data_IF_038948884420
#
_entry.id   IF_038948884420
#
_cell.length_a   1.000
_cell.length_b   1.000
_cell.length_c   1.000
_cell.angle_alpha   90.00
_cell.angle_beta   90.00
_cell.angle_gamma   90.00
#
_symmetry.space_group_name_H-M   'P 1'
#
loop_
_entity.id
_entity.type
_entity.pdbx_description
1 polymer ?
#
# COMPACT_ATOMS: atom_id res chain seq x y z
N UNK A 1 -25.94 14.10 -13.20
CA UNK A 1 -27.22 14.95 -12.58
C UNK A 1 -28.15 14.59 -13.31
N UNK A 2 -29.44 14.88 -12.37
CA UNK A 2 -30.79 14.79 -12.99
C UNK A 2 -31.11 15.82 -12.01
N UNK A 3 -31.44 16.99 -12.13
CA UNK A 3 -32.04 18.22 -11.16
C UNK A 3 -33.50 18.38 -11.14
N UNK A 4 -34.67 17.38 -11.43
CA UNK A 4 -35.32 17.52 -11.60
C UNK A 4 -36.28 15.70 -11.48
N UNK A 5 -36.39 15.56 -10.50
CA UNK A 5 -37.11 14.10 -9.92
C UNK A 5 -37.78 14.47 -9.10
N UNK A 6 -39.24 14.82 -9.49
CA UNK A 6 -40.26 15.27 -9.25
C UNK A 6 -41.09 13.70 -8.35
N UNK A 7 -41.47 13.96 -6.83
CA UNK A 7 -42.21 12.87 -5.66
C UNK A 7 -43.42 13.77 -5.24
N UNK A 8 -44.08 13.25 -5.42
CA UNK A 8 -45.27 13.33 -4.85
C UNK A 8 -45.87 13.54 -3.57
N UNK A 9 -46.07 13.90 -2.88
CA UNK A 9 -47.34 13.65 -1.28
C UNK A 9 -47.49 12.55 -1.39
N UNK A 10 -48.28 11.83 -2.28
CA UNK A 10 -49.08 10.82 -1.74
C UNK A 10 -47.76 9.14 -2.07
N UNK A 11 -46.47 9.57 -2.96
CA UNK A 11 -45.52 8.46 -3.24
C UNK A 11 -45.08 9.07 -1.63
N UNK A 12 -44.76 9.50 -0.97
CA UNK A 12 -44.18 9.72 0.68
C UNK A 12 -45.00 9.71 1.37
N UNK A 13 -46.03 9.90 1.51
CA UNK A 13 -46.76 9.29 2.47
C UNK A 13 -47.06 7.82 2.33
N UNK A 14 -47.31 7.07 1.17
CA UNK A 14 -47.13 5.43 0.75
C UNK A 14 -46.08 4.57 1.40
N UNK A 15 -44.90 5.35 1.08
CA UNK A 15 -43.39 5.11 1.79
C UNK A 15 -43.37 5.05 3.04
N UNK A 16 -43.74 5.71 4.21
CA UNK A 16 -44.03 6.08 5.43
C UNK A 16 -45.02 5.39 6.04
N UNK A 17 -46.17 5.55 5.20
CA UNK A 17 -47.07 4.21 5.93
C UNK A 17 -46.79 2.51 5.86
N UNK A 18 -45.75 2.47 4.78
CA UNK A 18 -45.74 1.08 4.85
C UNK A 18 -43.75 0.93 5.17
N UNK A 19 -43.31 1.67 5.86
CA UNK A 19 -42.22 1.69 6.59
C UNK A 19 -40.73 1.67 5.55
N UNK A 20 -40.96 1.79 4.03
CA UNK A 20 -40.46 1.04 2.93
C UNK A 20 -39.82 2.37 2.39
N UNK A 21 -38.29 1.94 1.40
CA UNK A 21 -38.16 3.14 1.30
C UNK A 21 -37.79 3.09 -0.09
N UNK A 22 -38.55 3.51 -1.64
CA UNK A 22 -38.30 3.35 -3.04
C UNK A 22 -36.47 3.12 -3.20
N UNK A 23 -35.81 2.52 -4.22
CA UNK A 23 -34.74 2.53 -4.51
C UNK A 23 -34.39 2.59 -6.00
N UNK A 24 -33.20 3.22 -6.27
CA UNK A 24 -32.50 3.41 -7.31
C UNK A 24 -31.91 2.14 -8.23
N UNK A 25 -32.61 2.07 -8.87
CA UNK A 25 -31.95 0.49 -9.81
C UNK A 25 -31.08 1.15 -10.99
N UNK A 26 -29.97 0.67 -10.99
CA UNK A 26 -28.82 0.47 -12.47
C UNK A 26 -28.47 -0.73 -13.17
N UNK A 27 -29.05 -1.09 -13.97
CA UNK A 27 -28.00 -2.40 -14.57
C UNK A 27 -27.44 -3.14 -14.27
N UNK A 28 -26.22 -1.97 -14.91
CA UNK A 28 -24.72 -2.32 -14.64
C UNK A 28 -24.42 -1.11 -14.44
N UNK A 29 -23.01 -1.21 -13.45
CA UNK A 29 -22.45 -0.15 -13.06
C UNK A 29 -20.82 -1.08 -13.07
N UNK A 30 -19.95 0.12 -13.30
CA UNK A 30 -18.22 -0.60 -13.65
C UNK A 30 -17.81 0.27 -12.07
N UNK A 31 -16.73 -0.19 -11.70
CA UNK A 31 -15.43 0.07 -10.67
C UNK A 31 -16.16 0.78 -9.17
N UNK A 32 -16.69 1.79 -9.48
CA UNK A 32 -17.77 2.67 -7.93
C UNK A 32 -18.43 3.51 -8.82
N UNK A 33 -20.21 3.23 -8.46
CA UNK A 33 -21.19 4.22 -8.27
C UNK A 33 -21.23 4.63 -6.91
N UNK A 34 -21.51 6.11 -6.83
CA UNK A 34 -22.05 6.69 -5.74
C UNK A 34 -23.43 7.25 -6.10
N UNK A 35 -24.56 7.05 -5.42
CA UNK A 35 -25.86 7.75 -4.98
C UNK A 35 -25.94 8.99 -4.06
N UNK A 36 -26.03 9.57 -4.82
CA UNK A 36 -26.62 11.52 -3.72
C UNK A 36 -27.69 11.96 -4.44
N UNK A 37 -28.58 11.82 -3.24
CA UNK A 37 -30.08 12.58 -3.30
C UNK A 37 -29.90 13.93 -2.68
N UNK A 38 -30.44 14.71 -2.88
CA UNK A 38 -30.26 16.29 -2.61
C UNK A 38 -28.80 16.86 -1.24
N UNK A 39 -27.93 16.20 -2.39
CA UNK A 39 -26.29 16.39 -2.02
C UNK A 39 -26.27 15.69 -0.47
N UNK A 40 -26.72 14.55 -0.36
CA UNK A 40 -26.31 13.82 0.92
C UNK A 40 -26.06 12.01 0.18
N UNK A 41 -25.29 11.76 0.28
CA UNK A 41 -24.89 10.25 0.10
C UNK A 41 -25.82 9.61 0.57
N UNK A 42 -26.55 8.75 -0.23
CA UNK A 42 -27.34 7.38 -0.15
C UNK A 42 -26.81 6.28 0.47
N UNK A 43 -25.58 6.16 -0.93
CA UNK A 43 -25.15 4.54 -0.72
C UNK A 43 -24.11 4.45 -1.88
N UNK A 44 -23.65 3.73 -2.31
CA UNK A 44 -22.59 3.51 -3.29
C UNK A 44 -22.37 1.35 -3.31
N UNK A 45 -21.99 1.49 -4.65
CA UNK A 45 -21.91 0.26 -5.01
C UNK A 45 -20.12 0.22 -5.45
N UNK A 46 -19.46 -0.92 -5.48
CA UNK A 46 -18.68 -1.45 -6.52
C UNK A 46 -18.47 -2.78 -6.98
N UNK A 47 -18.08 -2.82 -8.00
CA UNK A 47 -17.61 -4.12 -8.92
C UNK A 47 -17.67 -4.25 -10.25
N UNK A 48 -17.45 -5.29 -11.07
CA UNK A 48 -17.39 -5.14 -12.73
C UNK A 48 -18.39 -5.43 -13.12
N UNK A 49 -19.03 -4.36 -13.98
CA UNK A 49 -20.51 -4.73 -14.48
C UNK A 49 -21.68 -5.33 -13.56
N UNK A 50 -21.71 -5.37 -12.52
CA UNK A 50 -22.49 -5.19 -11.58
C UNK A 50 -24.09 -4.36 -11.44
N UNK A 51 -25.06 -4.95 -11.29
CA UNK A 51 -26.29 -4.43 -11.05
C UNK A 51 -26.12 -3.60 -9.88
N UNK A 52 -26.89 -2.51 -9.35
CA UNK A 52 -26.79 -1.52 -8.34
C UNK A 52 -28.38 -1.30 -7.76
N UNK A 53 -28.29 -1.73 -6.94
CA UNK A 53 -30.08 -1.75 -6.12
C UNK A 53 -29.97 -0.74 -4.78
N UNK A 54 -29.50 0.85 -4.78
CA UNK A 54 -29.54 1.62 -3.86
C UNK A 54 -30.95 2.18 -2.95
N UNK A 55 -31.44 1.65 -1.83
CA UNK A 55 -32.86 2.76 -1.44
C UNK A 55 -32.60 4.26 -1.22
N UNK A 56 -33.21 4.90 -1.43
CA UNK A 56 -32.90 6.11 -1.60
C UNK A 56 -34.29 7.30 -1.23
N UNK A 57 -33.83 7.98 -0.31
CA UNK A 57 -34.72 9.20 0.86
C UNK A 57 -34.64 10.54 -0.04
N UNK A 58 -36.34 10.23 -0.80
CA UNK A 58 -36.72 11.43 -1.43
C UNK A 58 -37.42 12.42 -0.61
N UNK A 59 -37.76 13.52 -0.80
CA UNK A 59 -38.81 14.54 0.01
C UNK A 59 -39.64 15.00 -0.76
N UNK A 60 -41.02 15.49 -0.61
CA UNK A 60 -41.81 16.27 -1.67
C UNK A 60 -41.35 17.11 -2.53
N UNK A 61 -41.87 17.08 -3.99
CA UNK A 61 -41.45 18.12 -4.87
C UNK A 61 -40.13 17.92 -5.52
N UNK A 62 -39.99 18.69 -6.00
CA UNK A 62 -38.18 18.24 -6.76
C UNK A 62 -37.10 18.20 -5.94
N UNK A 63 -36.76 17.13 -6.53
CA UNK A 63 -35.28 16.07 -5.51
C UNK A 63 -34.34 16.23 -7.16
N UNK A 64 -33.04 16.29 -6.21
CA UNK A 64 -31.90 16.16 -7.10
C UNK A 64 -31.07 15.06 -7.21
N UNK A 65 -30.74 14.16 -8.47
CA UNK A 65 -29.85 12.98 -8.22
C UNK A 65 -28.69 13.07 -8.82
N UNK A 66 -28.08 12.51 -8.04
CA UNK A 66 -26.25 12.56 -8.35
C UNK A 66 -25.78 11.44 -8.68
N UNK A 67 -25.46 11.27 -9.62
CA UNK A 67 -24.72 9.50 -9.72
C UNK A 67 -23.37 9.69 -10.00
N UNK A 68 -22.07 9.54 -9.02
CA UNK A 68 -20.85 9.11 -9.26
C UNK A 68 -20.69 8.48 -9.93
N UNK A 69 -20.00 8.16 -11.59
CA UNK A 69 -19.40 7.20 -11.66
C UNK A 69 -17.40 7.22 -11.26
N UNK A 70 -16.45 6.10 -10.93
CA UNK A 70 -15.62 6.57 -10.88
C UNK A 70 -14.71 5.17 -11.57
N UNK A 71 -13.60 5.47 -11.97
CA UNK A 71 -12.93 4.46 -13.00
C UNK A 71 -11.68 4.07 -12.09
N UNK A 72 -11.19 3.03 -11.75
CA UNK A 72 -10.54 2.59 -11.06
C UNK A 72 -9.01 1.87 -11.85
N UNK A 73 -8.56 2.54 -12.74
CA UNK A 73 -8.02 2.52 -13.88
C UNK A 73 -8.80 1.59 -14.71
N UNK A 74 -8.32 1.42 -15.66
CA UNK A 74 -8.45 1.12 -17.08
C UNK A 74 -8.36 -0.55 -17.75
N UNK A 75 -8.89 -1.27 -18.10
CA UNK A 75 -8.42 -2.28 -18.77
C UNK A 75 -7.13 -2.36 -19.30
N UNK A 76 -6.35 -3.43 -18.59
CA UNK A 76 -4.76 -3.37 -19.40
C UNK A 76 -4.64 -4.67 -20.11
N UNK A 77 -5.26 -5.68 -19.97
CA UNK A 77 -5.27 -7.00 -20.75
C UNK A 77 -6.36 -7.44 -21.14
N UNK A 78 -6.27 -8.72 -22.15
CA UNK A 78 -7.61 -9.16 -22.77
C UNK A 78 -7.83 -8.39 -23.97
N UNK A 79 -8.80 -9.49 -25.14
CA UNK A 79 -9.23 -9.34 -26.30
C UNK A 79 -9.97 -8.15 -26.32
N UNK A 80 -10.21 -7.52 -27.07
CA UNK A 80 -11.36 -6.38 -27.35
C UNK A 80 -11.31 -5.53 -26.24
N UNK A 81 -10.16 -5.33 -25.26
CA UNK A 81 -10.25 -4.57 -23.91
C UNK A 81 -10.77 -3.14 -24.36
N UNK A 82 -10.74 -2.27 -25.67
CA UNK A 82 -11.01 -0.93 -25.76
C UNK A 82 -12.48 -0.91 -26.09
N UNK A 83 -13.85 -2.28 -26.05
CA UNK A 83 -14.54 -2.44 -26.13
C UNK A 83 -15.07 -2.74 -24.66
N UNK A 84 -14.44 -2.58 -23.86
CA UNK A 84 -15.25 -3.18 -22.60
C UNK A 84 -15.61 -1.76 -22.00
N UNK A 85 -15.36 -0.65 -21.97
CA UNK A 85 -15.73 0.84 -21.22
C UNK A 85 -15.70 0.89 -20.05
N UNK A 86 -16.67 1.99 -19.82
CA UNK A 86 -17.06 2.11 -18.10
C UNK A 86 -17.87 3.10 -17.92
N UNK A 87 -18.35 3.13 -16.68
CA UNK A 87 -19.50 4.20 -16.27
C UNK A 87 -20.86 3.09 -16.07
N UNK A 88 -21.86 3.48 -16.48
CA UNK A 88 -23.01 2.76 -16.31
C UNK A 88 -23.83 2.06 -17.67
N UNK A 89 -24.32 1.70 -17.47
CA UNK A 89 -25.07 0.53 -18.71
C UNK A 89 -26.31 0.42 -18.18
N UNK A 90 -26.89 -0.24 -19.06
CA UNK A 90 -28.24 -0.56 -19.38
C UNK A 90 -29.88 0.33 -18.94
N UNK A 91 -30.51 -0.06 -17.95
CA UNK A 91 -31.89 1.14 -17.83
C UNK A 91 -31.37 1.54 -16.36
N UNK A 92 -31.75 2.83 -15.91
CA UNK A 92 -31.92 3.15 -14.67
C UNK A 92 -32.96 3.45 -14.63
N UNK A 93 -33.55 2.75 -13.28
CA UNK A 93 -35.16 2.99 -12.81
C UNK A 93 -34.90 3.41 -11.59
N UNK A 94 -35.94 3.98 -10.86
CA UNK A 94 -36.79 4.50 -9.40
C UNK A 94 -37.98 3.30 -9.23
N UNK A 95 -37.32 2.35 -8.48
CA UNK A 95 -38.32 1.28 -7.97
C UNK A 95 -39.20 1.79 -6.60
N UNK A 96 -40.04 0.92 -6.53
CA UNK A 96 -40.96 1.18 -5.04
C UNK A 96 -41.88 1.82 -5.11
N UNK A 97 -42.48 3.04 -5.80
CA UNK A 97 -43.48 3.76 -6.22
C UNK A 97 -44.83 3.08 -6.59
N UNK A 98 -45.89 4.04 -5.66
CA UNK A 98 -47.01 3.03 -5.83
C UNK A 98 -47.95 2.70 -6.90
N UNK A 99 -47.55 4.03 -8.08
CA UNK A 99 -47.86 3.50 -9.35
C UNK A 99 -46.79 2.67 -10.37
N UNK A 100 -45.97 1.98 -9.45
CA UNK A 100 -45.03 1.18 -10.69
C UNK A 100 -43.47 1.85 -10.69
N UNK A 101 -43.03 1.30 -11.68
CA UNK A 101 -41.40 1.46 -11.63
C UNK A 101 -41.25 2.78 -12.44
N UNK A 102 -40.21 3.87 -11.80
CA UNK A 102 -40.24 5.25 -13.60
C UNK A 102 -38.72 4.59 -13.56
N UNK A 103 -38.91 4.88 -15.30
CA UNK A 103 -37.84 4.63 -15.72
C UNK A 103 -36.65 6.13 -16.31
N UNK A 104 -36.07 6.58 -15.90
CA UNK A 104 -35.31 7.58 -15.88
C UNK A 104 -33.64 7.37 -17.33
N UNK A 105 -33.64 6.40 -17.84
CA UNK A 105 -32.39 6.05 -18.43
C UNK A 105 -32.97 7.24 -19.70
N UNK A 106 -33.83 7.77 -20.32
CA UNK A 106 -34.06 8.67 -21.59
C UNK A 106 -34.43 9.66 -20.77
N UNK A 107 -34.25 10.37 -19.06
CA UNK A 107 -34.21 11.72 -18.93
C UNK A 107 -32.82 12.03 -19.09
N UNK A 108 -33.24 13.56 -19.01
CA UNK A 108 -32.09 14.91 -19.08
C UNK A 108 -31.10 15.16 -18.27
N UNK A 109 -30.20 14.43 -18.59
CA UNK A 109 -28.94 14.53 -17.74
C UNK A 109 -27.72 15.37 -18.29
N UNK A 110 -27.59 15.82 -16.97
CA UNK A 110 -26.18 17.10 -16.83
C UNK A 110 -25.54 16.34 -16.65
N UNK A 111 -23.70 16.65 -17.08
CA UNK A 111 -22.55 15.75 -16.93
C UNK A 111 -21.72 16.62 -16.71
N UNK A 112 -20.59 16.19 -15.70
CA UNK A 112 -19.28 17.07 -15.12
C UNK A 112 -18.36 16.02 -15.09
N UNK A 113 -16.99 16.39 -15.58
CA UNK A 113 -16.22 15.37 -15.81
C UNK A 113 -15.61 16.09 -14.46
N UNK A 114 -14.73 15.48 -13.90
CA UNK A 114 -13.82 15.49 -12.07
C UNK A 114 -14.31 16.61 -11.19
N UNK A 115 -13.85 16.38 -10.37
CA UNK A 115 -14.61 17.18 -9.29
C UNK A 115 -13.96 18.54 -9.32
N UNK A 116 -14.59 19.22 -8.56
CA UNK A 116 -14.56 21.12 -8.48
C UNK A 116 -13.18 20.81 -7.79
N UNK A 117 -12.29 20.27 -6.60
CA UNK A 117 -11.42 20.72 -5.92
C UNK A 117 -10.40 20.46 -7.30
N UNK A 118 -10.23 19.48 -8.28
CA UNK A 118 -9.33 19.01 -9.61
C UNK A 118 -9.62 20.00 -10.42
N UNK A 119 -10.84 20.87 -10.67
CA UNK A 119 -10.88 21.79 -11.85
C UNK A 119 -10.11 22.94 -11.46
N UNK A 120 -10.33 23.54 -10.09
CA UNK A 120 -9.76 24.37 -9.59
C UNK A 120 -8.34 24.40 -8.99
N UNK A 121 -7.52 23.22 -8.94
CA UNK A 121 -5.85 22.90 -9.34
C UNK A 121 -5.91 23.09 -7.04
N UNK A 122 -6.93 22.60 -6.48
CA UNK A 122 -6.49 23.30 -5.03
C UNK A 122 -5.27 22.40 -4.33
N UNK A 123 -4.89 21.26 -5.34
CA UNK A 123 -3.30 20.43 -5.02
C UNK A 123 -2.51 21.19 -5.15
N UNK A 124 -2.25 22.16 -6.03
CA UNK A 124 -1.20 23.62 -6.96
C UNK A 124 -0.70 24.18 -5.50
N UNK A 125 0.62 24.90 -5.21
CA UNK A 125 0.91 25.88 -4.13
C UNK A 125 0.21 26.73 -4.72
N UNK A 126 0.74 27.35 -6.22
CA UNK A 126 -0.20 28.44 -6.33
C UNK A 126 -1.79 28.79 -6.74
N UNK A 127 -2.21 27.71 -6.48
CA UNK A 127 -3.83 27.85 -6.66
C UNK A 127 -4.52 27.57 -5.03
N UNK A 128 -3.77 27.85 -4.25
CA UNK A 128 -4.30 27.55 -3.06
C UNK A 128 -5.49 28.42 -2.85
N UNK A 129 -5.20 29.48 -3.10
CA UNK A 129 -6.50 30.90 -2.73
C UNK A 129 -7.81 30.44 -3.50
N UNK A 130 -7.59 29.31 -4.18
CA UNK A 130 -9.09 28.90 -4.97
C UNK A 130 -10.42 28.69 -4.34
N UNK A 131 -9.68 27.89 -2.77
CA UNK A 131 -10.58 26.86 -2.20
C UNK A 131 -10.90 27.90 -0.92
N UNK A 132 -11.74 27.91 -0.21
CA UNK A 132 -11.68 28.58 1.21
C UNK A 132 -11.55 27.05 2.45
N UNK A 133 -10.54 27.39 2.87
CA UNK A 133 -9.95 26.40 3.93
C UNK A 133 -10.26 26.67 5.02
N UNK A 134 -11.06 25.70 6.24
CA UNK A 134 -11.22 25.77 7.52
C UNK A 134 -10.07 24.84 8.49
N UNK A 135 -9.43 25.48 9.71
CA UNK A 135 -8.46 24.32 10.37
C UNK A 135 -9.39 23.64 11.03
N UNK A 136 -8.75 22.27 10.70
CA UNK A 136 -9.71 20.88 11.70
C UNK A 136 -9.37 21.42 13.15
N UNK A 137 -10.44 21.29 14.00
CA UNK A 137 -10.17 21.14 15.54
C UNK A 137 -10.56 19.49 15.69
N UNK A 138 -10.23 18.62 16.93
CA UNK A 138 -10.10 17.65 17.46
C UNK A 138 -11.17 16.84 17.50
N UNK A 139 -12.36 17.81 17.58
CA UNK A 139 -13.93 17.15 18.18
C UNK A 139 -14.67 17.41 16.62
N UNK A 140 -14.01 17.69 15.67
CA UNK A 140 -14.34 17.66 14.20
C UNK A 140 -15.09 16.47 13.37
N UNK A 141 -16.44 16.45 12.96
CA UNK A 141 -17.08 14.92 12.53
C UNK A 141 -16.70 15.24 10.90
N UNK A 142 -16.01 14.26 10.98
CA UNK A 142 -15.23 14.25 9.48
C UNK A 142 -15.66 13.41 8.57
N UNK A 143 -16.29 14.50 7.81
CA UNK A 143 -16.90 14.34 6.24
C UNK A 143 -16.45 13.15 4.69
N UNK A 144 -16.88 12.42 4.68
CA UNK A 144 -16.53 11.78 3.07
C UNK A 144 -16.52 13.14 2.81
N UNK A 145 -16.12 12.67 1.16
CA UNK A 145 -15.74 13.69 0.13
C UNK A 145 -15.00 15.32 0.52
N UNK A 146 -13.94 15.07 1.36
CA UNK A 146 -13.40 16.27 1.90
C UNK A 146 -12.15 16.66 1.78
N UNK A 147 -11.60 17.62 1.19
CA UNK A 147 -10.31 18.13 0.99
C UNK A 147 -9.27 18.39 2.15
N UNK A 148 -8.31 18.01 2.19
CA UNK A 148 -7.03 18.03 3.62
C UNK A 148 -6.11 18.73 2.98
N UNK A 149 -4.89 19.42 3.74
CA UNK A 149 -3.68 20.27 4.06
C UNK A 149 -3.24 20.24 4.58
N UNK A 150 -1.86 19.94 4.64
CA UNK A 150 -0.65 20.25 5.40
C UNK A 150 0.43 21.06 5.10
N UNK A 151 1.18 21.35 5.40
CA UNK A 151 2.81 21.84 5.14
C UNK A 151 3.59 21.09 6.15
N UNK A 152 4.91 20.49 5.30
CA UNK A 152 5.64 19.66 6.14
C UNK A 152 7.13 20.09 5.76
N UNK A 153 8.14 19.88 6.54
CA UNK A 153 9.67 19.88 6.24
C UNK A 153 9.92 18.31 5.55
N UNK A 154 10.56 18.34 4.67
CA UNK A 154 11.09 16.95 4.08
C UNK A 154 11.82 16.16 5.35
N UNK A 155 12.05 14.74 5.34
CA UNK A 155 12.80 13.67 6.38
C UNK A 155 14.39 13.76 6.32
N UNK A 156 15.10 14.08 6.99
CA UNK A 156 16.49 14.44 6.91
C UNK A 156 16.98 12.83 6.15
N UNK A 157 18.26 13.08 5.91
CA UNK A 157 19.09 11.81 4.65
C UNK A 157 18.42 11.94 2.95
N UNK A 158 19.33 10.48 2.64
CA UNK A 158 18.88 10.08 1.33
C UNK A 158 17.80 8.80 1.15
N UNK A 159 17.58 8.57 2.14
CA UNK A 159 16.68 7.61 2.02
C UNK A 159 15.05 7.52 1.38
N UNK A 160 14.22 6.83 0.55
CA UNK A 160 12.84 6.46 0.63
C UNK A 160 12.09 7.42 1.44
N UNK A 161 11.42 7.97 0.68
CA UNK A 161 10.33 8.71 1.96
C UNK A 161 9.00 7.99 1.29
N UNK A 162 8.57 7.61 2.36
CA UNK A 162 6.65 7.51 2.43
C UNK A 162 5.75 7.91 3.20
N UNK A 163 4.61 8.08 2.52
CA UNK A 163 3.40 8.87 3.56
C UNK A 163 2.49 7.34 3.75
N UNK A 164 2.62 7.09 5.63
CA UNK A 164 1.01 6.40 5.74
C UNK A 164 -0.06 7.20 5.51
N UNK A 165 -0.71 6.49 4.89
CA UNK A 165 -2.42 6.56 4.76
C UNK A 165 -3.25 5.45 5.02
N UNK A 166 -2.51 4.46 5.85
CA UNK A 166 -3.65 3.17 6.50
C UNK A 166 -4.95 3.87 7.56
N UNK A 167 -4.42 4.76 8.44
CA UNK A 167 -5.62 5.45 8.95
C UNK A 167 -6.85 5.93 7.76
N UNK A 168 -6.42 6.27 6.46
CA UNK A 168 -7.58 7.06 5.16
C UNK A 168 -8.37 6.33 5.04
N UNK A 169 -9.45 6.53 3.98
CA UNK A 169 -10.75 5.39 3.01
C UNK A 169 -9.80 5.29 2.03
N UNK A 170 -10.63 5.79 1.31
CA UNK A 170 -10.00 6.05 -0.44
C UNK A 170 -9.87 7.48 -0.91
N UNK A 171 -9.04 7.73 -1.83
CA UNK A 171 -8.85 8.85 -2.34
C UNK A 171 -7.34 8.95 -2.89
N UNK A 172 -6.96 10.46 -3.26
CA UNK A 172 -5.74 10.67 -3.84
C UNK A 172 -5.25 11.83 -3.46
N UNK A 173 -3.66 11.76 -3.13
CA UNK A 173 -2.96 12.37 -2.71
C UNK A 173 -1.87 13.42 -3.77
N UNK A 174 -1.55 14.89 -3.03
CA UNK A 174 -0.63 15.17 -4.20
C UNK A 174 0.59 15.87 -2.96
N UNK A 175 1.67 15.98 -3.34
CA UNK A 175 3.00 16.78 -2.55
C UNK A 175 3.34 17.28 -4.27
N UNK A 176 3.51 19.29 -3.30
CA UNK A 176 4.20 20.14 -4.11
C UNK A 176 3.23 20.29 -5.71
N UNK A 177 2.11 19.70 -5.61
CA UNK A 177 1.01 19.67 -7.02
C UNK A 177 1.58 18.24 -7.87
N UNK A 178 2.55 17.44 -7.20
CA UNK A 178 2.75 16.26 -8.14
C UNK A 178 1.38 15.38 -7.30
N UNK A 179 0.89 14.47 -8.33
CA UNK A 179 -0.06 13.01 -8.00
C UNK A 179 1.30 11.96 -7.33
N UNK A 180 0.85 12.15 -5.84
CA UNK A 180 1.50 10.76 -5.21
C UNK A 180 1.52 9.67 -5.93
N UNK A 181 -0.39 9.37 -5.76
CA UNK A 181 -1.06 8.60 -6.00
C UNK A 181 -2.29 8.54 -5.63
N UNK A 182 -3.26 7.49 -6.21
CA UNK A 182 -4.84 7.19 -5.65
C UNK A 182 -4.30 6.22 -4.33
N UNK A 183 -4.93 6.50 -2.89
CA UNK A 183 -5.10 5.50 -2.02
C UNK A 183 -6.02 4.97 -1.75
N UNK A 184 -6.26 3.62 -1.14
CA UNK A 184 -7.60 3.03 -0.72
C UNK A 184 -7.25 2.03 0.09
N UNK A 185 -8.20 1.64 1.41
CA UNK A 185 -7.80 0.95 2.39
C UNK A 185 -8.87 -0.75 2.03
N UNK A 186 -8.46 -1.06 0.71
CA UNK A 186 -9.17 -2.39 0.60
C UNK A 186 -8.09 -3.35 1.23
N UNK A 187 -8.94 -4.40 2.52
CA UNK A 187 -8.10 -5.43 2.96
C UNK A 187 -7.93 -6.74 2.09
N UNK A 188 -6.90 -7.22 1.77
CA UNK A 188 -6.45 -8.19 1.37
C UNK A 188 -7.23 -9.55 1.64
N UNK A 189 -7.58 -10.30 1.29
CA UNK A 189 -8.27 -11.97 1.59
C UNK A 189 -7.16 -12.47 3.09
N UNK A 190 -8.18 -13.20 3.84
CA UNK A 190 -7.65 -13.58 5.26
C UNK A 190 -6.69 -14.89 4.60
N UNK A 191 -6.97 -15.44 3.56
CA UNK A 191 -6.75 -16.77 3.02
C UNK A 191 -5.77 -16.37 1.91
N UNK A 192 -4.70 -17.28 1.68
CA UNK A 192 -4.05 -17.61 -0.05
C UNK A 192 -2.67 -17.22 0.39
N UNK A 193 -2.00 -17.18 1.38
CA UNK A 193 -0.88 -16.60 1.65
C UNK A 193 -0.38 -18.13 2.43
N UNK A 194 0.63 -18.37 2.10
CA UNK A 194 1.48 -19.40 2.40
C UNK A 194 2.09 -19.27 4.01
N UNK A 195 1.72 -20.74 4.39
CA UNK A 195 2.57 -20.36 5.93
C UNK A 195 4.38 -20.89 5.47
N UNK A 196 4.22 -21.50 4.64
CA UNK A 196 5.64 -21.39 3.74
C UNK A 196 6.05 -21.39 2.56
N UNK A 197 7.11 -20.13 1.62
CA UNK A 197 7.73 -20.19 1.19
C UNK A 197 8.65 -20.45 0.56
N UNK A 198 9.44 -20.96 -0.24
CA UNK A 198 10.40 -21.19 -1.33
C UNK A 198 10.96 -21.25 -2.42
N UNK A 199 12.39 -21.23 -3.32
CA UNK A 199 13.23 -20.68 -4.00
C UNK A 199 12.34 -22.01 -4.86
N UNK A 200 12.42 -23.62 -4.42
CA UNK A 200 12.75 -24.28 -5.04
C UNK A 200 11.13 -24.91 -6.03
N UNK A 201 11.03 -25.17 -7.29
CA UNK A 201 10.52 -25.98 -7.71
C UNK A 201 9.16 -25.10 -8.70
N UNK A 202 8.34 -25.55 -8.83
CA UNK A 202 7.15 -24.26 -9.75
C UNK A 202 6.66 -23.60 -9.34
N UNK A 203 6.62 -22.29 -9.59
CA UNK A 203 6.46 -20.89 -9.48
C UNK A 203 5.05 -20.60 -10.05
N UNK A 204 3.89 -20.07 -9.22
CA UNK A 204 3.10 -19.68 -8.99
C UNK A 204 2.50 -18.18 -8.53
N UNK A 205 1.78 -16.94 -8.95
CA UNK A 205 1.51 -16.01 -8.43
C UNK A 205 1.34 -16.01 -6.65
N UNK A 206 0.37 -16.82 -6.30
CA UNK A 206 0.21 -17.42 -5.40
C UNK A 206 0.89 -18.35 -4.27
N UNK A 207 2.40 -18.45 -4.80
CA UNK A 207 2.92 -19.38 -3.96
C UNK A 207 3.85 -18.66 -2.91
N UNK A 208 3.63 -17.55 -3.18
CA UNK A 208 4.42 -16.74 -1.77
C UNK A 208 4.33 -15.32 -1.54
N UNK A 209 2.71 -15.26 -1.81
CA UNK A 209 1.54 -14.05 -0.98
C UNK A 209 1.79 -13.80 0.27
N UNK A 210 1.65 -12.43 0.85
CA UNK A 210 1.77 -12.14 2.19
C UNK A 210 1.24 -10.96 2.41
N UNK A 211 1.30 -10.74 3.44
CA UNK A 211 0.15 -9.52 3.84
C UNK A 211 -1.91 -9.90 4.12
N UNK A 212 -1.72 -11.16 3.87
CA UNK A 212 -3.20 -11.57 4.26
C UNK A 212 -3.89 -10.68 5.57
N UNK A 213 -5.10 -10.57 5.19
CA UNK A 213 -5.84 -9.94 6.24
C UNK A 213 -5.45 -8.38 6.39
N UNK A 214 -4.64 -7.95 5.48
CA UNK A 214 -3.97 -6.25 6.13
C UNK A 214 -4.19 -5.79 4.99
N UNK A 215 -4.02 -4.06 4.91
CA UNK A 215 -4.68 -3.31 4.10
C UNK A 215 -3.78 -3.49 3.07
N UNK A 216 -4.16 -3.24 1.75
CA UNK A 216 -3.70 -3.71 0.63
C UNK A 216 -2.14 -3.00 -0.31
N UNK A 217 -2.12 -1.53 0.32
CA UNK A 217 -1.33 -0.92 0.72
C UNK A 217 -1.71 0.74 1.66
N UNK A 218 -0.82 0.61 2.57
CA UNK A 218 -0.94 1.42 3.92
C UNK A 218 0.10 2.71 3.58
N UNK A 219 1.06 2.62 2.78
CA UNK A 219 2.68 3.31 2.58
C UNK A 219 2.65 3.92 0.96
N UNK A 220 2.63 5.21 0.38
CA UNK A 220 2.67 5.71 -0.66
C UNK A 220 4.24 6.67 -0.48
N UNK A 221 4.40 5.84 -2.20
CA UNK A 221 5.98 6.28 -1.76
C UNK A 221 5.73 7.97 -2.40
N UNK A 222 6.93 9.28 -1.78
CA UNK A 222 7.23 10.27 -2.47
C UNK A 222 8.59 10.71 -3.14
N UNK A 223 9.25 10.54 -4.27
CA UNK A 223 10.01 10.49 -4.66
C UNK A 223 10.63 11.94 -3.78
N UNK A 224 12.06 11.46 -3.40
CA UNK A 224 13.07 12.51 -2.74
C UNK A 224 13.02 13.79 -3.82
N UNK A 225 12.61 13.86 -4.93
CA UNK A 225 13.42 14.78 -6.24
C UNK A 225 11.93 15.65 -5.90
N UNK A 226 10.61 15.37 -5.59
CA UNK A 226 9.41 16.35 -5.54
C UNK A 226 9.93 16.93 -3.91
N UNK A 227 10.74 16.71 -3.40
CA UNK A 227 10.55 17.48 -2.20
C UNK A 227 11.58 19.02 -2.02
N UNK A 228 11.13 19.70 -1.39
CA UNK A 228 11.86 21.31 -0.88
C UNK A 228 12.53 20.76 0.62
N UNK A 229 13.32 21.26 1.08
CA UNK A 229 14.06 21.57 2.61
C UNK A 229 12.75 21.54 3.67
N UNK A 230 12.21 22.52 2.87
CA UNK A 230 11.11 22.94 3.97
C UNK A 230 9.76 23.03 3.38
N UNK A 231 8.44 23.70 3.69
CA UNK A 231 7.54 24.08 3.60
C UNK A 231 6.56 23.06 1.99
N UNK A 232 7.11 22.52 2.03
CA UNK A 232 6.21 21.12 1.51
C UNK A 232 4.56 21.08 1.22
N UNK A 233 3.74 21.10 0.42
CA UNK A 233 2.63 21.27 0.48
C UNK A 233 2.17 19.74 0.40
N UNK A 234 1.34 19.08 1.24
CA UNK A 234 0.14 17.97 1.19
C UNK A 234 -1.18 17.93 0.73
N UNK A 235 -1.82 17.71 0.02
CA UNK A 235 -3.25 18.12 0.21
C UNK A 235 -3.88 16.51 -0.55
N UNK A 236 -4.84 16.74 -0.17
CA UNK A 236 -5.44 15.08 -0.27
C UNK A 236 -6.60 15.15 -0.77
N UNK A 237 -6.90 14.64 -0.96
CA UNK A 237 -9.09 14.41 -1.23
C UNK A 237 -9.39 13.31 -0.73
N UNK A 238 -10.11 13.10 0.32
CA UNK A 238 -10.31 11.56 0.85
C UNK A 238 -12.15 11.74 0.62
N UNK A 239 -12.49 10.52 0.15
CA UNK A 239 -13.87 10.10 -0.72
C UNK A 239 -15.01 9.50 0.65
N UNK A 240 -13.79 8.52 1.57
CA UNK A 240 -14.84 7.62 1.98
C UNK A 240 -14.75 8.23 3.81
N UNK A 241 -14.14 9.07 4.18
CA UNK A 241 -13.97 8.59 5.38
C UNK A 241 -12.60 8.64 5.67
N UNK A 242 -11.96 9.31 7.06
CA UNK A 242 -10.40 8.54 7.25
C UNK A 242 -9.98 9.68 8.29
N UNK A 243 -9.07 9.21 8.99
CA UNK A 243 -8.67 9.89 10.37
C UNK A 243 -7.08 10.66 9.74
N UNK A 244 -7.03 11.92 9.32
CA UNK A 244 -5.69 12.40 8.86
C UNK A 244 -4.75 12.92 10.04
N UNK A 245 -5.05 12.71 11.62
CA UNK A 245 -4.55 12.91 12.53
C UNK A 245 -3.45 11.82 12.14
N UNK A 246 -3.85 11.01 12.11
CA UNK A 246 -2.65 9.29 12.36
C UNK A 246 -2.02 8.89 10.94
N UNK A 247 -1.73 10.46 9.78
CA UNK A 247 -0.95 10.66 8.44
C UNK A 247 0.24 10.66 9.40
N UNK A 248 1.10 9.75 8.53
CA UNK A 248 2.53 9.86 9.51
C UNK A 248 3.47 9.75 7.52
N UNK A 249 4.80 10.50 7.85
CA UNK A 249 5.50 10.63 6.85
C UNK A 249 6.77 9.96 7.08
N UNK A 250 7.60 8.78 7.18
CA UNK A 250 8.90 8.45 7.54
C UNK A 250 9.69 8.06 6.61
N UNK A 251 10.78 7.79 6.49
CA UNK A 251 12.29 7.15 6.14
C UNK A 251 12.07 5.68 5.59
N UNK A 252 12.15 5.25 4.79
CA UNK A 252 12.23 3.85 4.57
C UNK A 252 13.72 3.24 3.77
N UNK A 253 14.05 2.30 4.62
CA UNK A 253 15.13 2.15 4.21
C UNK A 253 15.21 0.18 5.25
N UNK A 254 15.80 -0.64 4.99
CA UNK A 254 16.14 -2.07 5.23
C UNK A 254 16.31 -2.11 6.57
N UNK A 255 15.80 -2.18 7.73
CA UNK A 255 15.77 -2.77 8.64
C UNK A 255 16.47 -3.94 9.69
N UNK A 256 16.09 -4.87 8.95
CA UNK A 256 16.45 -6.19 9.36
C UNK A 256 17.05 -6.60 7.65
N UNK A 257 17.87 -7.33 7.81
CA UNK A 257 18.61 -8.48 6.70
C UNK A 257 19.18 -9.81 7.36
N UNK A 258 19.03 -10.47 6.35
CA UNK A 258 18.91 -12.07 7.31
C UNK A 258 19.46 -12.93 5.99
N UNK A 259 20.25 -14.11 6.68
CA UNK A 259 20.16 -15.40 5.07
C UNK A 259 20.83 -16.75 5.97
N UNK A 260 20.56 -17.69 5.21
CA UNK A 260 20.59 -18.66 5.85
C UNK A 260 21.20 -19.72 4.72
N UNK A 261 22.54 -19.85 4.84
CA UNK A 261 23.34 -20.85 3.59
C UNK A 261 23.47 -22.40 4.85
N UNK A 262 23.57 -23.52 3.90
CA UNK A 262 24.31 -24.25 4.38
C UNK A 262 26.05 -24.90 4.20
N UNK A 263 26.48 -25.96 4.78
CA UNK A 263 27.98 -25.92 4.19
C UNK A 263 27.98 -27.07 3.32
N UNK A 264 26.99 -27.48 2.60
CA UNK A 264 26.84 -28.13 1.46
C UNK A 264 26.47 -27.71 0.00
N UNK A 265 26.10 -26.02 0.31
CA UNK A 265 25.57 -25.26 -1.01
C UNK A 265 27.19 -25.04 -1.29
N UNK A 266 27.13 -24.71 -2.93
CA UNK A 266 28.20 -24.68 -3.68
C UNK A 266 28.97 -22.90 -3.37
N UNK A 267 29.77 -23.35 -3.80
CA UNK A 267 30.86 -21.82 -2.76
C UNK A 267 30.21 -20.18 -4.07
N UNK A 268 30.24 -19.34 -4.29
CA UNK A 268 30.23 -18.03 -4.91
C UNK A 268 30.41 -18.09 -6.19
N UNK A 269 29.52 -17.78 -7.35
CA UNK A 269 30.24 -17.36 -8.63
C UNK A 269 31.35 -16.77 -8.81
N UNK A 270 32.02 -15.67 -7.64
CA UNK A 270 32.74 -15.17 -8.02
C UNK A 270 34.29 -16.15 -7.81
N UNK A 271 33.88 -17.12 -6.94
CA UNK A 271 35.49 -18.02 -6.94
C UNK A 271 35.75 -18.70 -8.16
N UNK A 272 34.29 -19.19 -9.10
CA UNK A 272 34.75 -19.70 -10.11
C UNK A 272 35.26 -19.32 -11.17
N UNK A 273 35.40 -17.98 -11.03
CA UNK A 273 35.87 -17.15 -12.32
C UNK A 273 37.51 -17.26 -12.18
N UNK A 274 38.04 -17.73 -11.50
CA UNK A 274 39.58 -18.06 -11.58
C UNK A 274 39.85 -19.21 -11.93
N UNK A 275 39.23 -19.96 -12.48
CA UNK A 275 39.97 -21.52 -13.15
C UNK A 275 39.92 -21.60 -14.08
N UNK A 276 41.22 -21.63 -14.78
CA UNK A 276 41.43 -22.12 -16.49
C UNK A 276 40.85 -23.42 -17.12
N UNK A 277 40.16 -24.40 -16.12
CA UNK A 277 39.48 -25.85 -16.35
C UNK A 277 38.59 -26.22 -16.26
N UNK A 278 37.51 -25.46 -16.25
CA UNK A 278 35.98 -25.78 -16.50
C UNK A 278 35.72 -26.64 -14.86
N UNK A 279 36.58 -27.06 -14.40
CA UNK A 279 36.38 -28.24 -13.18
C UNK A 279 36.30 -27.47 -11.58
N UNK A 280 35.01 -26.92 -11.23
CA UNK A 280 34.99 -27.12 -9.83
C UNK A 280 35.38 -28.07 -8.66
N UNK A 281 36.28 -28.28 -8.13
CA UNK A 281 37.00 -28.68 -6.82
C UNK A 281 35.80 -28.32 -5.67
N UNK A 282 34.71 -29.02 -5.91
CA UNK A 282 33.55 -28.51 -4.46
C UNK A 282 33.83 -28.61 -3.22
N UNK A 283 34.97 -29.19 -3.20
CA UNK A 283 35.51 -29.51 -1.80
C UNK A 283 36.85 -28.81 -1.17
N UNK A 284 37.06 -27.23 -1.83
CA UNK A 284 38.16 -26.26 -1.59
C UNK A 284 37.84 -25.24 -1.79
N UNK A 285 36.84 -25.07 -1.68
CA UNK A 285 36.01 -23.41 -1.39
C UNK A 285 34.90 -23.85 -0.70
N UNK A 286 34.78 -23.16 0.77
CA UNK A 286 33.44 -23.25 1.42
C UNK A 286 32.52 -22.39 0.60
N UNK A 287 31.40 -22.34 1.01
CA UNK A 287 29.63 -21.31 0.82
C UNK A 287 30.31 -20.36 1.38
N UNK A 288 29.54 -18.91 1.11
CA UNK A 288 29.75 -17.72 1.96
C UNK A 288 28.12 -17.40 2.20
N UNK A 289 28.15 -16.60 3.48
CA UNK A 289 27.05 -15.80 3.64
C UNK A 289 26.91 -14.54 3.57
N UNK A 290 26.38 -13.98 2.77
CA UNK A 290 26.72 -12.28 2.54
C UNK A 290 25.55 -11.43 3.12
N UNK A 291 26.28 -10.10 3.84
CA UNK A 291 25.12 -8.97 4.56
C UNK A 291 25.42 -7.99 3.96
N UNK A 292 24.26 -7.27 3.44
CA UNK A 292 24.25 -6.42 3.05
C UNK A 292 23.36 -5.30 3.62
N UNK A 293 23.64 -4.29 3.98
CA UNK A 293 22.76 -3.10 4.23
C UNK A 293 22.54 -2.06 3.20
N UNK A 294 21.41 -1.39 3.04
CA UNK A 294 21.24 -0.30 1.85
C UNK A 294 22.47 0.57 1.84
N UNK A 295 22.14 1.43 0.73
CA UNK A 295 23.78 1.72 0.97
C UNK A 295 23.27 3.53 1.94
N UNK A 296 25.09 4.12 2.14
CA UNK A 296 24.61 4.66 3.38
C UNK A 296 24.26 4.15 5.11
N UNK A 297 23.94 2.81 5.00
CA UNK A 297 23.58 2.10 6.39
C UNK A 297 24.55 1.43 6.80
N UNK A 298 24.69 1.10 8.05
CA UNK A 298 25.78 0.35 8.62
C UNK A 298 25.06 -1.08 9.16
N UNK A 299 25.90 -2.73 9.20
CA UNK A 299 25.04 -3.47 10.20
C UNK A 299 25.69 -3.00 11.64
N UNK A 300 24.23 -2.83 12.19
CA UNK A 300 25.07 -2.20 13.74
C UNK A 300 24.90 -3.36 14.75
N UNK A 301 23.98 -4.31 14.68
CA UNK A 301 24.14 -5.28 15.93
C UNK A 301 23.92 -6.59 15.21
N UNK A 302 24.15 -7.63 15.27
CA UNK A 302 23.59 -9.19 15.26
C UNK A 302 22.75 -9.77 15.99
N UNK A 303 21.84 -9.72 15.65
CA UNK A 303 20.19 -10.20 16.34
C UNK A 303 20.51 -11.70 16.73
N UNK A 304 20.43 -12.42 15.68
CA UNK A 304 21.07 -13.93 15.93
C UNK A 304 21.60 -14.60 14.71
N UNK A 305 22.74 -15.06 15.51
CA UNK A 305 23.57 -15.91 14.33
C UNK A 305 23.87 -17.15 15.04
N UNK A 306 23.30 -18.53 14.18
CA UNK A 306 23.91 -20.22 14.60
C UNK A 306 24.04 -20.63 13.54
N UNK A 307 25.39 -21.58 13.66
CA UNK A 307 26.03 -22.18 12.87
C UNK A 307 25.75 -23.55 13.35
N UNK A 308 25.04 -24.55 13.04
CA UNK A 308 24.12 -25.62 13.30
C UNK A 308 23.21 -26.32 12.62
N UNK A 309 21.92 -26.48 12.95
CA UNK A 309 21.08 -26.94 13.03
C UNK A 309 19.69 -25.87 13.18
N UNK A 310 19.88 -24.81 12.94
CA UNK A 310 18.75 -23.58 12.73
C UNK A 310 17.49 -23.91 12.32
N UNK A 311 16.45 -23.39 12.74
CA UNK A 311 15.10 -23.51 12.53
C UNK A 311 14.41 -22.53 12.33
N UNK A 312 13.35 -22.07 11.79
CA UNK A 312 12.58 -21.17 11.40
C UNK A 312 13.21 -20.24 9.76
N UNK A 313 12.88 -19.08 9.83
CA UNK A 313 13.00 -17.86 8.76
C UNK A 313 13.51 -16.63 9.32
N UNK A 314 14.13 -15.26 8.36
CA UNK A 314 13.67 -14.24 8.69
C UNK A 314 13.06 -13.45 10.06
N UNK A 315 13.18 -12.82 10.63
CA UNK A 315 12.60 -12.86 12.00
C UNK A 315 12.15 -13.44 12.88
N UNK A 316 12.00 -14.94 12.68
CA UNK A 316 11.92 -16.17 13.27
C UNK A 316 13.24 -17.37 13.20
N UNK A 317 14.26 -16.73 13.46
CA UNK A 317 15.35 -18.00 13.65
C UNK A 317 15.59 -18.46 14.93
N UNK A 318 15.64 -19.45 15.03
CA UNK A 318 15.94 -20.57 16.73
C UNK A 318 16.98 -21.64 16.16
N UNK A 319 18.18 -20.97 17.66
CA UNK A 319 18.59 -22.03 17.61
C UNK A 319 17.84 -23.66 17.71
N UNK A 320 18.75 -24.81 16.74
CA UNK A 320 18.72 -25.78 16.89
C UNK A 320 19.77 -26.84 18.26
N UNK A 321 19.53 -28.08 18.13
CA UNK A 321 20.24 -29.22 18.90
C UNK A 321 21.43 -28.97 19.04
N UNK A 322 21.91 -28.58 17.57
CA UNK A 322 23.82 -28.31 16.98
C UNK A 322 23.69 -26.70 16.71
N UNK A 323 24.50 -26.53 17.83
CA UNK A 323 25.04 -25.19 17.65
C UNK A 323 25.97 -24.75 18.24
N UNK A 324 27.22 -24.36 17.58
CA UNK A 324 28.49 -23.46 17.73
C UNK A 324 28.09 -22.10 18.84
N UNK A 325 29.04 -22.36 19.76
CA UNK A 325 28.53 -21.26 21.02
C UNK A 325 29.26 -19.87 20.64
N UNK A 326 30.71 -20.21 19.64
CA UNK A 326 31.29 -18.88 18.69
C UNK A 326 30.92 -18.29 17.92
N UNK A 327 29.88 -18.78 17.61
CA UNK A 327 28.54 -18.34 16.20
C UNK A 327 28.55 -16.66 16.16
N UNK A 328 27.90 -16.28 17.25
CA UNK A 328 27.49 -14.79 17.20
C UNK A 328 28.65 -14.20 17.38
N UNK A 329 29.49 -14.54 18.62
CA UNK A 329 30.97 -13.13 18.39
C UNK A 329 32.07 -13.31 17.52
N UNK A 330 32.09 -14.64 16.34
CA UNK A 330 32.76 -14.61 15.32
C UNK A 330 32.11 -13.65 14.16
N UNK A 331 30.56 -13.92 13.72
CA UNK A 331 29.21 -12.85 13.24
C UNK A 331 29.75 -11.51 13.46
N UNK A 332 29.59 -10.98 14.74
CA UNK A 332 29.82 -9.66 14.93
C UNK A 332 30.96 -9.06 14.82
N UNK A 333 31.98 -9.73 14.74
CA UNK A 333 33.42 -9.13 14.66
C UNK A 333 33.47 -9.06 13.15
N UNK A 334 33.14 -9.91 12.43
CA UNK A 334 32.92 -9.62 11.28
C UNK A 334 32.17 -8.16 10.45
N UNK A 335 30.98 -8.43 11.01
CA UNK A 335 30.17 -7.73 10.46
C UNK A 335 29.60 -6.25 11.06
N UNK A 336 29.85 -6.53 12.70
CA UNK A 336 29.43 -5.07 12.90
C UNK A 336 30.02 -3.81 13.07
N UNK A 337 29.30 -2.36 12.30
CA UNK A 337 30.33 -1.20 11.87
C UNK A 337 30.52 -1.51 10.37
N UNK A 338 30.03 -2.06 9.59
CA UNK A 338 30.26 -2.88 8.22
C UNK A 338 29.13 -2.51 7.55
N UNK A 339 29.06 -2.01 6.11
CA UNK A 339 27.84 -1.44 5.47
C UNK A 339 27.57 -2.91 4.82
N UNK A 340 28.75 -4.29 4.58
CA UNK A 340 28.73 -5.33 4.17
C UNK A 340 29.77 -6.41 4.51
N UNK A 341 29.40 -7.78 4.76
CA UNK A 341 30.46 -8.48 5.52
C UNK A 341 30.28 -9.85 4.48
N UNK A 342 30.90 -10.71 4.64
CA UNK A 342 31.05 -12.39 3.67
C UNK A 342 31.76 -12.81 5.12
N UNK A 343 31.28 -14.08 5.36
CA UNK A 343 31.71 -14.97 6.23
C UNK A 343 31.50 -16.71 5.76
N UNK A 344 32.77 -17.36 5.44
CA UNK A 344 32.42 -18.73 5.43
C UNK A 344 32.15 -19.38 6.11
N UNK A 345 31.07 -20.31 5.46
CA UNK A 345 30.24 -21.25 6.26
C UNK A 345 30.90 -22.29 5.98
N UNK A 346 32.06 -23.03 7.42
CA UNK A 346 32.62 -24.17 7.42
C UNK A 346 33.03 -24.77 8.57
N UNK A 347 33.60 -25.49 8.66
CA UNK A 347 33.79 -26.39 10.03
C UNK A 347 35.38 -25.93 10.23
N UNK A 348 36.21 -24.69 9.81
CA UNK A 348 37.35 -24.23 9.68
C UNK A 348 37.22 -23.24 10.65
N UNK A 349 36.01 -22.40 10.18
CA UNK A 349 35.61 -21.04 10.83
C UNK A 349 34.88 -21.36 12.00
N UNK A 350 33.75 -21.90 12.42
CA UNK A 350 33.15 -22.46 13.55
C UNK A 350 33.83 -23.52 14.29
N UNK A 351 34.29 -24.30 13.74
CA UNK A 351 34.47 -25.77 14.78
C UNK A 351 33.22 -26.91 14.05
N UNK A 352 33.26 -27.85 14.37
CA UNK A 352 32.28 -28.67 14.41
C UNK A 352 31.51 -29.25 15.39
N UNK A 353 30.47 -28.09 15.81
CA UNK A 353 29.82 -28.43 16.70
C UNK A 353 28.61 -30.12 16.69
N UNK A 354 28.64 -30.11 15.94
CA UNK A 354 28.09 -32.05 15.22
C UNK A 354 28.72 -32.74 14.19
N UNK A 355 29.30 -33.78 14.76
CA UNK A 355 29.99 -34.43 13.90
C UNK A 355 28.90 -35.25 12.97
N UNK A 356 28.91 -35.18 11.36
CA UNK A 356 28.55 -36.45 10.40
C UNK A 356 26.72 -35.25 10.57
N UNK A 357 27.13 -34.26 11.13
CA UNK A 357 25.64 -33.51 10.37
C UNK A 357 25.25 -32.22 10.00
N UNK A 358 25.03 -32.22 8.64
CA UNK A 358 25.44 -30.77 7.83
C UNK A 358 24.70 -29.84 8.33
N UNK A 359 25.60 -28.87 8.58
CA UNK A 359 25.50 -27.79 8.99
C UNK A 359 25.01 -26.26 8.82
N UNK A 360 24.43 -25.43 9.16
CA UNK A 360 23.67 -24.14 8.29
C UNK A 360 24.35 -22.94 9.29
N UNK A 361 25.31 -22.21 8.62
CA UNK A 361 24.72 -20.72 8.90
C UNK A 361 23.87 -20.16 9.02
N UNK A 362 22.92 -19.69 9.70
CA UNK A 362 22.04 -18.88 9.69
C UNK A 362 22.28 -17.40 10.45
N UNK A 363 22.13 -16.10 10.09
CA UNK A 363 21.83 -14.83 10.78
C UNK A 363 21.16 -13.83 10.30
N UNK A 364 20.92 -13.09 12.04
CA UNK A 364 20.05 -11.96 10.90
C UNK A 364 20.77 -10.50 12.23
N UNK A 365 20.83 -9.21 11.45
CA UNK A 365 21.35 -8.33 11.60
C UNK A 365 20.45 -6.74 11.30
N UNK A 366 20.55 -6.01 12.29
CA UNK A 366 19.95 -4.98 12.45
C UNK A 366 21.06 -3.61 11.53
N UNK A 367 19.85 -3.06 10.68
CA UNK A 367 20.85 -2.32 10.33
C UNK A 367 20.11 -0.61 10.45
N UNK A 368 20.95 0.60 10.59
CA UNK A 368 21.09 1.69 10.52
C UNK A 368 21.70 2.69 9.92
N UNK A 369 20.80 4.23 9.67
CA UNK A 369 21.58 5.16 9.35
C UNK A 369 23.57 4.98 9.56
N UNK A 370 24.30 5.00 8.49
CA UNK A 370 25.68 5.61 9.48
C UNK A 370 25.53 6.72 9.91
N UNK A 371 25.68 7.34 11.28
CA UNK A 371 25.95 8.86 11.58
C UNK A 371 27.01 9.16 11.03
N UNK A 372 27.03 10.11 9.89
CA UNK A 372 27.94 11.39 9.49
C UNK A 372 28.11 11.96 10.43
N UNK A 373 29.06 12.12 10.57
CA UNK A 373 30.13 12.96 11.15
C UNK A 373 30.25 14.42 11.99
N UNK A 374 29.67 14.01 12.75
CA UNK A 374 29.15 15.99 13.66
C UNK A 374 29.46 17.03 12.35
N UNK A 375 28.55 18.11 13.01
CA UNK A 375 28.59 19.33 12.18
C UNK A 375 30.21 19.27 12.40
N UNK A 376 30.29 20.55 11.65
CA UNK A 376 32.14 21.17 11.92
C UNK A 376 31.37 22.09 13.56
N UNK A 377 32.18 21.82 14.20
CA UNK A 377 32.17 22.89 15.51
C UNK A 377 32.78 24.35 14.67
N UNK A 378 31.65 25.52 15.16
CA UNK A 378 32.41 26.29 14.93
C UNK A 378 33.49 26.97 15.63
N UNK A 379 34.59 26.78 15.04
CA UNK A 379 35.80 27.99 15.76
C UNK A 379 35.70 29.34 15.44
N UNK A 380 34.98 29.86 16.52
CA UNK A 380 35.35 31.08 16.86
C UNK A 380 35.30 32.48 16.22
#
# INVERSE_FOLDING_TARGET
MLDHVNISDEDVGFWSSKGVLPALKIDQIRDVARVFVNGELAGSQVGHWVSLKQPVQFVQGLNKLTLLSEIVGLQNYGAFLEKDGAGFRGQVKLTGLPNGDIDLTHSVWTYQVGLKGEFSMIYAPEKQACAEWSGMQIDDILSPFTWYKTMFDAPKGTDPVAIYLGSMGKGQAWVNGHLIGRYWSLVAPESGCSSSCNYPGAYSESKCQSNCGMPTQSWYHIPREWLQESDNLLVLFEETGGDPSKISLEVHYTKTICSRISESYYPPLSAWSRLTSGRVLVDTIAPELRLRCDDGHLITKITFASYGTPSGGCQNFSEGKCHASSTLALVSEACVGNNECAISVSNDAFGDPCRRVVKDLAVEAECSPSSTTKEPRDEM
#
